data_IF_717923876159
#
_entry.id   IF_717923876159
#
_cell.length_a   1.000
_cell.length_b   1.000
_cell.length_c   1.000
_cell.angle_alpha   90.00
_cell.angle_beta   90.00
_cell.angle_gamma   90.00
#
_symmetry.space_group_name_H-M   'P 1'
#
loop_
_entity.id
_entity.type
_entity.pdbx_description
1 polymer ?
#
# COMPACT_ATOMS: atom_id res chain seq x y z
N UNK A 1 8.10 4.80 -19.69
CA UNK A 1 6.96 4.89 -19.63
C UNK A 1 6.74 6.34 -19.18
N UNK A 2 6.42 7.52 -19.94
CA UNK A 2 6.16 8.92 -19.83
C UNK A 2 4.76 9.07 -19.60
N UNK A 3 4.13 8.69 -18.04
CA UNK A 3 2.68 8.89 -17.23
C UNK A 3 2.45 10.46 -17.53
N UNK A 4 2.53 11.27 -17.84
CA UNK A 4 2.09 12.64 -18.26
C UNK A 4 2.09 12.68 -19.30
N UNK A 5 2.65 12.18 -20.18
CA UNK A 5 1.91 11.99 -21.34
C UNK A 5 1.14 11.34 -21.73
N UNK A 6 1.09 10.14 -21.26
CA UNK A 6 -0.18 9.48 -21.25
C UNK A 6 -1.69 9.72 -20.85
N UNK A 7 -1.50 10.43 -19.80
CA UNK A 7 -2.52 11.30 -19.32
C UNK A 7 -3.20 12.45 -20.16
N UNK A 8 -2.43 12.98 -21.27
CA UNK A 8 -2.98 13.80 -22.64
C UNK A 8 -3.91 13.10 -23.58
N UNK A 9 -4.02 11.93 -23.24
CA UNK A 9 -4.46 11.10 -24.07
C UNK A 9 -5.92 10.99 -23.50
N UNK A 10 -7.29 11.42 -24.14
CA UNK A 10 -8.63 11.19 -23.62
C UNK A 10 -8.89 9.98 -23.18
N UNK A 11 -8.42 8.56 -23.97
CA UNK A 11 -9.11 7.85 -23.94
C UNK A 11 -8.64 6.81 -22.90
N UNK A 12 -7.20 6.78 -22.34
CA UNK A 12 -6.43 6.30 -21.89
C UNK A 12 -6.61 7.01 -20.37
N UNK A 13 -7.18 8.22 -20.17
CA UNK A 13 -7.73 9.09 -18.74
C UNK A 13 -8.83 8.21 -18.51
N UNK A 14 -9.88 8.04 -19.47
CA UNK A 14 -11.26 7.34 -19.07
C UNK A 14 -10.94 5.99 -18.64
N UNK A 15 -9.97 5.16 -19.53
CA UNK A 15 -9.90 3.78 -18.96
C UNK A 15 -9.06 3.76 -17.72
N UNK A 16 -8.05 4.89 -17.02
CA UNK A 16 -7.42 5.24 -15.56
C UNK A 16 -8.53 5.15 -14.85
N UNK A 17 -9.79 6.40 -14.93
CA UNK A 17 -10.51 6.71 -14.48
C UNK A 17 -11.20 5.42 -13.57
N UNK A 18 -11.57 4.52 -14.73
CA UNK A 18 -12.58 3.33 -14.60
C UNK A 18 -12.26 2.37 -14.00
N UNK A 19 -10.81 1.75 -14.12
CA UNK A 19 -9.80 1.26 -13.53
C UNK A 19 -9.50 1.39 -11.84
N UNK A 20 -9.60 2.77 -11.79
CA UNK A 20 -9.72 3.32 -10.42
C UNK A 20 -10.78 3.35 -9.50
N UNK A 21 -11.75 3.57 -10.59
CA UNK A 21 -13.32 3.56 -9.68
C UNK A 21 -13.84 1.89 -9.05
N UNK A 22 -13.32 1.32 -10.29
CA UNK A 22 -13.34 -0.59 -10.05
C UNK A 22 -12.71 -0.84 -8.69
N UNK A 23 -10.94 -0.43 -8.57
CA UNK A 23 -10.53 -0.80 -7.24
C UNK A 23 -10.77 -0.02 -5.84
N UNK A 24 -11.66 1.53 -6.35
CA UNK A 24 -12.22 1.87 -5.11
C UNK A 24 -13.31 1.10 -4.42
N UNK A 25 -14.28 0.42 -5.24
CA UNK A 25 -15.01 -0.20 -5.07
C UNK A 25 -14.81 -1.63 -4.41
N UNK A 26 -13.76 -2.58 -4.95
CA UNK A 26 -13.12 -3.55 -4.32
C UNK A 26 -12.96 -3.21 -3.03
N UNK A 27 -11.91 -1.99 -2.72
CA UNK A 27 -11.32 -2.58 -1.56
C UNK A 27 -12.69 -1.68 -0.41
N UNK A 28 -13.37 -0.61 -0.81
CA UNK A 28 -14.30 -0.30 -0.43
C UNK A 28 -15.41 -1.73 0.42
N UNK A 29 -16.07 -2.79 -0.41
CA UNK A 29 -16.51 -4.10 0.04
C UNK A 29 -15.70 -4.96 0.60
N UNK A 30 -14.26 -5.12 0.37
CA UNK A 30 -13.63 -6.01 1.38
C UNK A 30 -13.02 -5.06 2.95
N UNK A 31 -13.08 -4.01 3.30
CA UNK A 31 -13.26 -3.28 4.08
C UNK A 31 -14.38 -3.12 4.99
N UNK A 32 -15.78 -3.37 4.41
CA UNK A 32 -16.99 -3.61 4.86
C UNK A 32 -17.34 -5.15 4.85
N UNK A 33 -15.97 -6.06 4.77
CA UNK A 33 -16.19 -7.25 5.02
C UNK A 33 -17.46 -8.00 4.29
N UNK A 34 -17.64 -7.39 3.06
CA UNK A 34 -18.75 -8.10 1.83
C UNK A 34 -18.04 -9.21 1.01
N UNK A 35 -18.79 -9.74 0.12
CA UNK A 35 -18.17 -10.48 -1.02
C UNK A 35 -17.61 -9.66 -2.12
N UNK A 36 -15.52 -9.72 -1.87
CA UNK A 36 -15.30 -9.48 -2.90
C UNK A 36 -14.72 -9.84 -4.19
N UNK A 37 -15.14 -11.93 -4.13
CA UNK A 37 -15.29 -12.33 -5.33
C UNK A 37 -16.36 -12.25 -6.26
N UNK A 38 -17.62 -12.04 -5.44
CA UNK A 38 -19.06 -11.97 -6.46
C UNK A 38 -18.26 -10.42 -7.23
N UNK A 39 -18.28 -9.73 -6.35
CA UNK A 39 -17.84 -7.96 -7.03
C UNK A 39 -17.19 -8.16 -8.14
N UNK A 40 -15.82 -8.84 -8.07
CA UNK A 40 -14.80 -8.68 -8.99
C UNK A 40 -15.80 -9.65 -10.77
N UNK A 41 -16.75 -10.31 -10.16
CA UNK A 41 -16.96 -11.41 -11.16
C UNK A 41 -17.94 -10.67 -11.77
N UNK A 42 -18.98 -9.86 -11.00
CA UNK A 42 -19.59 -8.34 -12.01
C UNK A 42 -19.30 -7.30 -12.49
N UNK A 43 -17.98 -7.02 -11.73
CA UNK A 43 -17.49 -5.69 -11.97
C UNK A 43 -16.74 -6.10 -13.21
N UNK A 44 -15.79 -7.10 -13.71
CA UNK A 44 -14.87 -7.35 -14.52
C UNK A 44 -15.68 -8.38 -15.28
N UNK A 45 -15.80 -8.46 -16.84
CA UNK A 45 -15.97 -9.24 -17.83
C UNK A 45 -14.44 -10.33 -17.98
N UNK A 46 -14.14 -10.90 -16.76
CA UNK A 46 -12.98 -11.77 -17.02
C UNK A 46 -12.88 -12.95 -16.40
N UNK A 47 -12.64 -13.16 -17.84
CA UNK A 47 -13.29 -15.49 -18.13
C UNK A 47 -12.09 -15.78 -17.54
N UNK A 48 -10.98 -15.15 -17.41
CA UNK A 48 -9.66 -16.10 -16.49
C UNK A 48 -9.57 -15.94 -15.53
N UNK A 49 -9.88 -17.25 -14.64
CA UNK A 49 -9.93 -17.70 -12.99
C UNK A 49 -8.29 -17.09 -12.56
N UNK A 50 -7.22 -17.41 -13.13
CA UNK A 50 -6.01 -17.16 -12.58
C UNK A 50 -5.93 -14.97 -12.09
N UNK A 51 -6.36 -14.30 -13.20
CA UNK A 51 -6.76 -12.74 -12.71
C UNK A 51 -7.46 -12.94 -12.11
N UNK A 52 -8.91 -13.52 -11.63
CA UNK A 52 -9.63 -13.39 -10.31
C UNK A 52 -8.94 -13.63 -9.21
N UNK A 53 -7.84 -14.71 -9.16
CA UNK A 53 -7.43 -15.18 -8.11
C UNK A 53 -5.84 -14.28 -7.70
N UNK A 54 -5.60 -13.39 -9.25
CA UNK A 54 -3.86 -12.32 -8.65
C UNK A 54 -4.84 -10.64 -7.87
N UNK A 55 -6.06 -10.53 -8.33
CA UNK A 55 -6.68 -9.78 -7.59
C UNK A 55 -6.95 -10.07 -6.47
N UNK A 56 -7.18 -10.92 -6.37
CA UNK A 56 -7.99 -11.06 -5.00
C UNK A 56 -6.71 -11.33 -4.04
N UNK A 57 -5.79 -11.92 -4.25
CA UNK A 57 -4.18 -11.61 -3.71
C UNK A 57 -4.26 -10.23 -3.36
N UNK A 58 -4.36 -9.40 -4.64
CA UNK A 58 -3.57 -7.78 -3.77
C UNK A 58 -4.67 -7.55 -2.92
N UNK A 59 -5.86 -7.59 -2.88
CA UNK A 59 -6.75 -7.03 -2.10
C UNK A 59 -6.63 -7.93 -0.61
N UNK A 60 -6.27 -8.78 -0.14
CA UNK A 60 -6.03 -9.87 0.75
C UNK A 60 -4.65 -8.80 1.09
N UNK A 61 -4.00 -9.17 0.24
CA UNK A 61 -2.12 -8.09 0.38
C UNK A 61 -2.83 -6.82 1.28
N UNK A 62 -3.68 -6.01 0.94
CA UNK A 62 -3.97 -4.49 0.86
C UNK A 62 -4.66 -4.61 2.74
N UNK A 63 -5.45 -5.67 3.20
CA UNK A 63 -6.66 -5.58 3.98
C UNK A 63 -5.06 -6.44 5.11
N UNK A 64 -4.45 -6.73 4.78
CA UNK A 64 -2.93 -6.98 6.45
C UNK A 64 -2.50 -5.94 6.79
N UNK A 65 -2.12 -4.81 5.59
CA UNK A 65 -1.79 -3.58 5.85
C UNK A 65 -2.91 -3.00 7.05
N UNK A 66 -4.09 -2.36 7.00
CA UNK A 66 -5.04 -2.46 7.95
C UNK A 66 -4.44 -1.78 9.05
N UNK A 67 -4.16 -3.12 9.81
CA UNK A 67 -4.01 -2.62 11.43
C UNK A 67 -2.47 -2.09 11.35
N UNK A 68 -1.87 -2.08 10.99
CA UNK A 68 -0.70 -1.71 10.59
C UNK A 68 -0.81 -0.20 10.36
N UNK A 69 -1.46 0.02 9.71
CA UNK A 69 -2.48 1.72 9.30
C UNK A 69 -2.89 2.26 10.26
N UNK A 70 -3.94 1.45 11.07
CA UNK A 70 -4.65 1.82 12.12
C UNK A 70 -3.92 2.11 13.33
N UNK A 71 -2.46 1.35 13.62
CA UNK A 71 -1.30 1.72 14.38
C UNK A 71 -1.34 3.01 14.54
N UNK A 72 -1.38 3.67 13.72
CA UNK A 72 -0.87 5.37 13.73
C UNK A 72 -1.43 5.76 15.72
N UNK A 73 -2.33 5.85 15.97
CA UNK A 73 -3.00 5.75 16.96
C UNK A 73 -1.71 6.01 18.36
N UNK A 74 -1.01 5.18 17.72
CA UNK A 74 0.65 5.03 19.06
C UNK A 74 1.67 5.85 18.60
N UNK A 75 1.67 6.92 17.24
CA UNK A 75 2.46 8.20 17.11
C UNK A 75 2.75 8.78 18.17
N UNK A 76 1.74 9.21 19.16
CA UNK A 76 1.62 10.27 20.25
C UNK A 76 2.06 9.91 21.55
N UNK A 77 1.52 8.88 21.78
CA UNK A 77 2.20 8.34 22.84
C UNK A 77 3.85 7.39 22.61
N UNK A 78 3.81 6.92 21.69
CA UNK A 78 5.84 7.02 21.35
C UNK A 78 6.51 8.30 21.84
N UNK A 79 5.93 9.14 20.99
CA UNK A 79 6.77 10.50 20.99
C UNK A 79 7.11 10.65 22.54
N UNK A 80 5.67 10.75 23.24
CA UNK A 80 5.80 11.18 25.01
C UNK A 80 6.69 10.14 25.49
N UNK A 81 6.89 9.02 24.92
CA UNK A 81 7.89 7.80 25.94
C UNK A 81 9.10 8.79 25.85
N UNK A 82 9.42 8.73 24.05
CA UNK A 82 10.81 9.62 23.38
C UNK A 82 10.95 10.54 24.26
N UNK A 83 10.03 11.34 24.77
CA UNK A 83 10.46 12.68 25.97
C UNK A 83 10.98 11.93 27.13
N UNK A 84 10.42 11.31 28.31
CA UNK A 84 10.69 10.50 29.23
C UNK A 84 12.08 9.94 29.07
N UNK A 85 13.06 9.97 28.14
CA UNK A 85 14.13 9.38 27.69
C UNK A 85 13.84 7.35 27.73
N UNK A 86 12.94 7.32 27.21
CA UNK A 86 12.23 5.58 27.04
C UNK A 86 12.97 5.34 25.67
N UNK A 87 13.28 3.99 25.40
CA UNK A 87 13.19 3.20 24.52
C UNK A 87 12.21 3.42 23.83
N UNK A 88 12.37 3.24 22.48
CA UNK A 88 11.73 3.93 21.19
C UNK A 88 12.16 2.54 19.94
N UNK A 89 11.47 1.25 19.74
CA UNK A 89 11.78 0.30 18.92
C UNK A 89 11.87 0.72 17.69
N UNK A 90 12.96 0.52 16.99
CA UNK A 90 13.72 1.21 15.57
C UNK A 90 12.67 0.63 14.70
N UNK A 91 12.86 1.20 13.65
CA UNK A 91 11.70 0.52 12.01
C UNK A 91 12.44 1.27 11.05
N UNK A 92 12.45 0.55 9.70
CA UNK A 92 12.97 1.09 8.29
C UNK A 92 12.17 2.23 8.31
N UNK A 93 12.98 3.44 7.64
CA UNK A 93 12.36 4.43 7.14
C UNK A 93 12.01 4.01 5.54
N UNK A 94 11.07 5.43 4.75
CA UNK A 94 10.89 4.83 3.77
C UNK A 94 9.15 5.44 3.18
N UNK A 95 9.13 5.23 1.58
CA UNK A 95 7.72 5.51 1.17
C UNK A 95 7.23 4.49 0.90
N UNK A 96 5.41 4.16 1.38
CA UNK A 96 4.61 2.90 1.54
C UNK A 96 4.33 3.54 0.14
N UNK A 97 4.17 4.76 -1.00
CA UNK A 97 3.40 4.33 -1.92
C UNK A 97 4.49 4.12 -2.52
N UNK A 98 6.27 3.27 -2.65
CA UNK A 98 7.01 3.02 -3.48
C UNK A 98 7.03 1.29 -3.08
N UNK A 99 6.38 0.49 -2.60
CA UNK A 99 5.56 -0.99 -2.13
C UNK A 99 6.65 -0.94 -0.58
N UNK A 100 6.98 0.53 0.05
CA UNK A 100 7.64 0.03 1.62
C UNK A 100 6.97 -0.12 2.64
N UNK A 101 6.18 -1.33 2.46
CA UNK A 101 5.01 -1.42 3.79
C UNK A 101 5.73 -2.06 4.99
N UNK A 102 6.96 -2.29 4.77
CA UNK A 102 7.35 -2.74 5.88
C UNK A 102 7.90 -1.11 7.11
N UNK A 103 7.59 -0.48 6.72
CA UNK A 103 7.73 1.38 7.13
C UNK A 103 6.77 1.35 8.45
N UNK A 104 5.11 0.42 7.59
CA UNK A 104 4.31 0.17 8.73
C UNK A 104 4.40 -0.74 10.06
N UNK A 105 3.94 -0.44 11.05
CA UNK A 105 3.40 0.64 11.72
C UNK A 105 4.13 1.99 12.08
N UNK A 106 4.11 2.84 11.79
CA UNK A 106 4.79 4.25 12.07
C UNK A 106 4.63 4.62 13.64
N UNK A 107 5.19 5.39 14.42
CA UNK A 107 5.50 5.52 15.61
C UNK A 107 7.07 4.94 16.40
N UNK A 108 7.81 4.49 14.76
CA UNK A 108 8.90 3.78 15.57
C UNK A 108 10.01 4.74 15.62
N UNK A 109 11.24 4.26 16.09
CA UNK A 109 12.64 5.32 16.12
C UNK A 109 13.45 4.61 14.45
N UNK A 110 12.90 5.56 13.25
CA UNK A 110 13.65 5.04 12.53
C UNK A 110 14.76 5.00 11.70
N UNK A 111 15.88 4.24 10.95
CA UNK A 111 16.39 4.17 10.42
C UNK A 111 16.66 4.00 8.84
N UNK A 112 17.69 4.77 8.59
CA UNK A 112 17.94 4.74 6.80
C UNK A 112 18.72 3.28 6.96
N UNK A 113 18.80 2.56 5.58
CA UNK A 113 20.04 1.58 5.68
C UNK A 113 21.10 2.44 5.21
N UNK A 114 22.43 1.26 5.72
CA UNK A 114 23.98 1.82 5.78
C UNK A 114 24.07 2.39 3.49
N UNK A 115 24.73 3.93 3.44
CA UNK A 115 24.55 4.08 2.48
C UNK A 115 25.83 3.49 1.60
N UNK A 116 26.79 3.07 2.11
CA UNK A 116 27.93 2.56 1.46
C UNK A 116 27.59 0.71 1.53
N UNK A 117 26.54 0.61 1.74
CA UNK A 117 26.40 -1.23 1.51
C UNK A 117 25.52 -1.64 0.11
N UNK A 118 25.09 -0.34 -0.32
CA UNK A 118 23.65 -0.71 -1.13
C UNK A 118 24.02 0.49 -2.75
N UNK A 119 25.30 0.58 -2.86
CA UNK A 119 25.96 1.80 -4.08
C UNK A 119 26.12 0.51 -5.47
N UNK A 120 26.23 0.14 -6.24
CA UNK A 120 26.34 -0.85 -7.33
C UNK A 120 27.77 -0.17 -7.66
N UNK A 121 28.77 -0.53 -7.29
CA UNK A 121 30.66 0.03 -7.86
C UNK A 121 31.28 0.25 -6.86
N UNK A 122 31.36 -0.24 -5.49
CA UNK A 122 32.20 -0.25 -4.64
C UNK A 122 32.75 -1.38 -4.09
N UNK A 123 34.52 -1.58 -4.36
CA UNK A 123 34.85 -2.89 -4.10
C UNK A 123 34.39 -3.99 -2.74
#
# INVERSE_FOLDING_TARGET
MDYERALEDPTYRRALDEATHVARELIRTALEGGDVEGKVRDLLDVAREERIAGLLDVVKFGLKLVPKVRAVSREIPQLLRGFEKEFIEPGPSGNVTRGRTEVLPTGRNFYTVDPWRNIPGHP
#
